data_IF_337975936199
#
_entry.id   IF_337975936199
#
_cell.length_a   1.000
_cell.length_b   1.000
_cell.length_c   1.000
_cell.angle_alpha   90.00
_cell.angle_beta   90.00
_cell.angle_gamma   90.00
#
_symmetry.space_group_name_H-M   'P 1'
#
loop_
_entity.id
_entity.type
_entity.pdbx_description
1 polymer ?
#
# COMPACT_ATOMS: atom_id res chain seq x y z
N UNK A 1 2.40 -5.95 26.48
CA UNK A 1 1.97 -5.61 27.91
C UNK A 1 0.26 -4.60 27.48
N UNK A 2 -0.39 -4.83 28.55
CA UNK A 2 -2.29 -4.41 28.21
C UNK A 2 -1.63 -2.97 26.96
N UNK A 3 -2.81 -3.03 26.04
CA UNK A 3 -2.33 -1.64 25.16
C UNK A 3 -1.55 -2.03 24.19
N UNK A 4 -0.54 -2.95 23.66
CA UNK A 4 0.33 -3.30 22.87
C UNK A 4 -0.58 -4.29 21.44
N UNK A 5 -0.50 -3.91 19.75
CA UNK A 5 -1.21 -4.27 19.03
C UNK A 5 -0.64 -5.97 18.82
N UNK A 6 -1.90 -6.92 19.26
CA UNK A 6 -1.17 -8.13 19.54
C UNK A 6 -2.20 -9.16 18.83
N UNK A 7 -1.91 -10.40 18.11
CA UNK A 7 -2.55 -10.75 17.66
C UNK A 7 -2.78 -12.58 18.34
N UNK A 8 -3.39 -13.21 19.03
CA UNK A 8 -3.10 -14.32 19.84
C UNK A 8 -3.58 -15.78 19.44
N UNK A 9 -2.45 -16.40 19.07
CA UNK A 9 -2.62 -17.72 17.99
C UNK A 9 -2.26 -18.80 18.88
N UNK A 10 -4.37 -19.61 19.26
CA UNK A 10 -4.59 -20.28 20.57
C UNK A 10 -4.42 -19.98 22.01
N UNK A 11 -3.69 -20.61 22.67
CA UNK A 11 -3.96 -20.42 24.31
C UNK A 11 -3.03 -18.90 24.79
N UNK A 12 -1.40 -19.81 23.84
CA UNK A 12 -0.14 -19.28 24.67
C UNK A 12 0.48 -18.67 24.03
N UNK A 13 0.39 -18.07 22.72
CA UNK A 13 1.05 -17.77 21.07
C UNK A 13 0.46 -15.87 21.08
N UNK A 14 1.38 -15.00 21.62
CA UNK A 14 1.00 -13.80 20.86
C UNK A 14 2.16 -13.46 20.56
N UNK A 15 1.28 -12.45 19.56
CA UNK A 15 2.44 -12.20 18.37
C UNK A 15 2.41 -10.41 18.29
N UNK A 16 3.07 -9.70 18.62
CA UNK A 16 3.11 -8.03 18.56
C UNK A 16 3.40 -7.40 17.09
N UNK A 17 2.92 -6.33 16.49
CA UNK A 17 3.09 -5.70 15.69
C UNK A 17 3.41 -4.19 15.69
N UNK A 18 3.60 -3.36 14.76
CA UNK A 18 3.21 -2.14 14.90
C UNK A 18 1.93 -1.25 14.83
N UNK A 19 0.67 -2.30 13.93
CA UNK A 19 -0.50 -2.33 13.83
C UNK A 19 -0.91 -3.81 13.78
N UNK A 20 -2.53 -3.75 14.20
CA UNK A 20 -3.01 -5.49 13.75
C UNK A 20 -4.81 -4.55 13.52
N UNK A 21 -4.94 -4.59 12.56
CA UNK A 21 -6.21 -4.88 11.75
C UNK A 21 -7.65 -6.01 12.00
N UNK A 22 -8.12 -5.73 12.83
CA UNK A 22 -9.51 -6.76 12.58
C UNK A 22 -10.06 -6.85 11.21
N UNK A 23 -11.26 -7.82 11.07
CA UNK A 23 -12.07 -8.33 9.48
C UNK A 23 -12.83 -6.62 9.36
N UNK A 24 -13.13 -6.00 10.74
CA UNK A 24 -14.11 -4.66 10.53
C UNK A 24 -13.54 -3.52 10.29
N UNK A 25 -12.03 -3.40 10.19
CA UNK A 25 -11.19 -2.16 9.78
C UNK A 25 -11.22 -2.02 7.84
N UNK A 26 -11.55 -0.89 8.10
CA UNK A 26 -11.83 -0.31 6.72
C UNK A 26 -10.35 0.32 6.41
N UNK A 27 -10.38 0.62 4.77
CA UNK A 27 -9.33 0.67 3.80
C UNK A 27 -8.49 1.65 4.30
N UNK A 28 -9.42 2.96 4.88
CA UNK A 28 -9.41 4.34 5.05
C UNK A 28 -7.85 4.10 6.49
N UNK A 29 -8.35 3.27 7.54
CA UNK A 29 -7.74 3.42 8.23
C UNK A 29 -6.20 2.44 8.15
N UNK A 30 -6.41 1.70 7.05
CA UNK A 30 -5.05 0.17 6.90
C UNK A 30 -4.12 1.52 6.22
N UNK A 31 -5.09 2.56 5.29
CA UNK A 31 -4.28 3.72 4.73
C UNK A 31 -3.33 4.43 5.39
N UNK A 32 -3.66 5.40 5.82
CA UNK A 32 -3.68 5.92 7.35
C UNK A 32 -2.34 5.67 8.06
N UNK A 33 -2.56 4.68 8.74
CA UNK A 33 -1.89 4.10 9.91
C UNK A 33 -0.50 3.43 8.87
N UNK A 34 -0.70 2.57 7.65
CA UNK A 34 0.64 2.41 7.59
C UNK A 34 1.18 3.02 6.10
N UNK A 35 0.73 3.67 5.44
CA UNK A 35 0.98 4.34 4.14
C UNK A 35 1.07 5.89 4.05
N UNK A 36 0.23 6.69 4.92
CA UNK A 36 0.29 7.78 4.87
C UNK A 36 1.37 8.87 4.75
N UNK A 37 2.17 8.23 6.15
CA UNK A 37 3.44 8.90 6.51
C UNK A 37 4.72 8.25 5.14
N UNK A 38 4.30 6.95 4.61
CA UNK A 38 5.44 7.26 3.73
C UNK A 38 5.18 7.86 2.54
N UNK A 39 4.55 8.30 1.78
CA UNK A 39 3.55 8.83 0.49
C UNK A 39 4.67 10.76 1.25
N UNK A 40 4.46 11.26 2.42
CA UNK A 40 4.78 12.56 2.53
C UNK A 40 6.68 12.05 2.89
N UNK A 41 6.89 11.16 3.34
CA UNK A 41 8.60 10.86 3.00
C UNK A 41 9.06 10.73 1.42
N UNK A 42 8.24 10.25 0.58
CA UNK A 42 8.59 10.59 -0.85
C UNK A 42 8.43 11.88 -0.95
N UNK A 43 7.44 12.80 -0.55
CA UNK A 43 7.45 13.85 -0.98
C UNK A 43 8.89 15.17 -0.71
N UNK A 44 9.56 14.39 0.45
CA UNK A 44 10.36 14.82 1.35
C UNK A 44 12.11 14.41 0.31
N UNK A 45 11.98 13.27 -0.71
CA UNK A 45 12.96 12.29 -1.26
C UNK A 45 13.37 11.13 -0.86
N UNK A 46 12.37 10.88 0.12
CA UNK A 46 12.94 9.50 0.56
C UNK A 46 11.98 8.30 -0.33
N UNK A 47 12.68 7.13 -0.88
CA UNK A 47 12.47 5.91 -0.44
C UNK A 47 11.43 5.34 0.24
N UNK A 48 10.17 5.23 -0.35
CA UNK A 48 9.19 4.00 0.41
C UNK A 48 8.89 2.74 -0.44
N UNK A 49 8.80 2.00 0.37
CA UNK A 49 8.06 0.18 -0.51
C UNK A 49 6.99 -0.26 0.45
N UNK A 50 6.19 -0.47 -0.05
CA UNK A 50 5.11 -1.30 0.98
C UNK A 50 5.03 -2.52 -0.23
N UNK A 51 4.85 -3.74 0.71
CA UNK A 51 4.66 -5.03 0.12
C UNK A 51 3.63 -5.51 1.15
N UNK A 52 2.51 -6.39 0.22
CA UNK A 52 2.04 -7.11 1.35
C UNK A 52 2.24 -8.88 0.74
N UNK A 53 2.16 -9.55 2.48
CA UNK A 53 2.07 -11.07 1.81
C UNK A 53 1.30 -11.65 2.54
N UNK A 54 1.35 -13.01 2.36
CA UNK A 54 0.18 -13.67 2.67
C UNK A 54 -0.04 -15.00 2.11
N UNK A 55 -1.47 -15.88 2.75
CA UNK A 55 -1.51 -17.41 1.84
C UNK A 55 -2.71 -16.67 0.49
N UNK A 56 -2.74 -17.47 -0.46
CA UNK A 56 -3.77 -17.18 -1.38
C UNK A 56 -5.07 -16.81 -0.55
N UNK A 57 -6.14 -15.95 -1.05
CA UNK A 57 -6.97 -15.84 -0.52
C UNK A 57 -7.22 -14.51 1.20
N UNK A 58 -6.29 -14.51 1.49
CA UNK A 58 -5.86 -13.71 2.64
C UNK A 58 -6.33 -11.92 2.51
N UNK A 59 -6.49 -11.53 1.38
CA UNK A 59 -6.81 -10.04 0.97
C UNK A 59 -5.50 -9.02 0.50
N UNK A 60 -4.55 -9.90 0.28
CA UNK A 60 -3.47 -8.87 -0.46
C UNK A 60 -3.93 -8.05 -1.44
N UNK A 61 -4.69 -8.52 -2.93
CA UNK A 61 -4.87 -8.03 -3.42
C UNK A 61 -5.91 -7.04 -3.47
N UNK A 62 -6.81 -6.85 -2.62
CA UNK A 62 -7.59 -5.96 -2.07
C UNK A 62 -7.07 -5.23 -0.91
N UNK A 63 -6.29 -4.90 0.22
CA UNK A 63 -5.79 -4.31 0.50
C UNK A 63 -4.62 -3.61 0.01
N UNK A 64 -4.13 -3.83 -1.37
CA UNK A 64 -3.09 -2.88 -2.15
C UNK A 64 -4.29 -2.44 -3.36
N UNK A 65 -5.31 -2.47 -3.43
CA UNK A 65 -5.44 -2.14 -4.46
C UNK A 65 -5.41 -2.56 -5.55
N UNK A 66 -4.77 -3.68 -6.31
CA UNK A 66 -4.52 -3.98 -7.71
C UNK A 66 -5.61 -4.67 -8.78
N UNK A 67 -6.77 -4.85 -8.16
CA UNK A 67 -7.90 -5.75 -7.98
C UNK A 67 -8.23 -5.03 -9.84
N UNK A 68 -8.74 -5.04 -10.77
CA UNK A 68 -8.98 -4.20 -11.98
C UNK A 68 -10.49 -3.86 -11.85
N UNK A 69 -11.46 -4.13 -11.43
CA UNK A 69 -12.81 -3.91 -11.22
C UNK A 69 -12.76 -2.49 -10.99
N UNK A 70 -13.82 -2.51 -12.32
CA UNK A 70 -14.09 -0.89 -12.47
C UNK A 70 -14.91 -0.21 -12.05
N UNK A 71 -15.95 -1.08 -10.61
CA UNK A 71 -16.79 -0.16 -9.90
C UNK A 71 -16.30 -1.10 -8.71
N UNK A 72 -15.43 0.07 -8.26
CA UNK A 72 -15.21 0.01 -6.48
C UNK A 72 -15.17 1.06 -6.11
N UNK A 73 -16.33 0.39 -4.91
CA UNK A 73 -16.89 1.89 -4.04
C UNK A 73 -15.73 2.38 -3.73
N UNK A 74 -15.45 3.98 -2.93
CA UNK A 74 -14.48 4.68 -2.57
C UNK A 74 -14.41 4.26 -1.11
N UNK A 75 -14.59 3.77 -0.26
CA UNK A 75 -14.53 3.32 1.01
C UNK A 75 -13.45 2.15 0.51
N UNK A 76 -13.59 1.18 -0.54
CA UNK A 76 -13.14 0.42 -0.76
C UNK A 76 -11.90 0.54 -1.57
N UNK A 77 -11.16 1.44 -1.92
CA UNK A 77 -10.18 1.92 -2.57
C UNK A 77 -8.97 1.00 -1.89
N UNK A 78 -8.30 0.35 -2.16
CA UNK A 78 -6.79 -0.24 -1.45
C UNK A 78 -5.88 1.21 -1.67
N UNK A 79 -4.33 0.65 -0.95
CA UNK A 79 -3.60 1.72 -0.94
C UNK A 79 -3.42 2.18 -1.90
N UNK A 80 -2.70 1.65 -2.82
CA UNK A 80 -2.35 2.15 -4.73
C UNK A 80 -3.37 3.28 -4.70
N UNK A 81 -4.13 3.27 -5.45
CA UNK A 81 -4.66 4.14 -5.93
C UNK A 81 -5.30 5.48 -4.68
N UNK A 82 -4.75 5.07 -3.08
CA UNK A 82 -5.29 6.44 -2.16
C UNK A 82 -3.80 7.03 -2.67
N UNK A 83 -2.57 6.51 -3.00
CA UNK A 83 -1.22 6.60 -2.49
C UNK A 83 -1.25 7.23 -3.35
N UNK A 84 -1.78 6.93 -4.42
CA UNK A 84 -1.45 7.96 -6.27
C UNK A 84 -2.43 9.62 -5.71
N UNK A 85 -3.85 9.15 -5.30
CA UNK A 85 -4.09 10.86 -5.04
C UNK A 85 -3.54 11.25 -3.82
N UNK A 86 -2.77 11.04 -2.92
CA UNK A 86 -2.18 11.73 -2.13
C UNK A 86 -1.21 12.21 -2.59
N UNK A 87 -0.43 11.61 -3.33
CA UNK A 87 0.91 12.27 -4.06
C UNK A 87 0.72 13.63 -4.78
N UNK A 88 -0.22 13.27 -5.95
CA UNK A 88 -0.75 14.70 -6.47
C UNK A 88 -1.61 15.04 -5.90
N UNK A 89 -1.97 15.63 -5.11
CA UNK A 89 -2.56 16.69 -3.86
C UNK A 89 -1.44 17.05 -3.29
N UNK A 90 -0.45 16.51 -2.66
CA UNK A 90 0.68 16.28 -1.69
C UNK A 90 1.94 17.46 -3.10
N UNK A 91 1.87 17.24 -3.99
CA UNK A 91 2.77 17.65 -5.03
C UNK A 91 1.88 19.40 -5.62
N UNK A 92 0.70 19.44 -5.63
CA UNK A 92 -0.28 20.74 -5.88
C UNK A 92 0.16 21.58 -4.59
N UNK A 93 -0.44 20.99 -3.54
CA UNK A 93 0.20 21.75 -2.13
C UNK A 93 1.58 22.56 -2.26
N UNK A 94 2.74 21.45 -2.15
CA UNK A 94 4.35 21.94 -1.99
C UNK A 94 3.85 23.27 -3.67
N UNK A 95 3.64 23.17 -4.33
CA UNK A 95 3.56 24.17 -5.47
C UNK A 95 3.10 25.59 -4.72
N UNK A 96 2.11 25.65 -4.69
CA UNK A 96 1.03 26.11 -4.24
C UNK A 96 1.45 27.12 -2.63
N UNK A 97 2.56 26.30 -2.09
CA UNK A 97 3.22 27.15 -0.79
C UNK A 97 4.65 27.86 -1.38
N UNK A 98 4.76 27.27 -2.16
CA UNK A 98 6.32 27.92 -2.72
C UNK A 98 5.53 29.56 -3.23
N UNK A 99 4.74 29.37 -4.12
CA UNK A 99 4.07 30.67 -4.82
C UNK A 99 3.77 31.61 -3.73
N UNK A 100 2.99 31.31 -2.61
CA UNK A 100 2.24 32.01 -1.31
C UNK A 100 3.57 32.57 -0.89
N UNK A 101 4.68 31.87 -0.96
CA UNK A 101 6.24 32.09 -0.05
C UNK A 101 6.91 32.96 -1.02
N UNK A 102 6.72 33.25 -2.19
CA UNK A 102 7.41 34.24 -3.20
C UNK A 102 8.83 33.00 -3.56
N UNK A 103 8.60 31.55 -3.50
CA UNK A 103 9.99 30.94 -3.84
C UNK A 103 9.56 30.70 -5.10
N UNK A 104 10.49 29.97 -6.44
CA UNK A 104 10.13 29.01 -7.39
C UNK A 104 9.74 27.69 -7.30
N UNK A 105 8.38 27.78 -8.05
CA UNK A 105 7.84 26.28 -7.53
C UNK A 105 8.92 25.14 -8.41
N UNK A 106 8.64 23.89 -7.63
CA UNK A 106 9.15 22.90 -7.38
C UNK A 106 8.89 21.98 -8.77
N UNK A 107 9.91 21.63 -9.24
CA UNK A 107 9.50 20.82 -10.34
C UNK A 107 9.30 19.12 -10.20
N UNK A 108 8.41 18.77 -10.31
CA UNK A 108 7.68 17.16 -10.19
C UNK A 108 8.27 15.79 -11.60
N UNK A 109 8.41 15.10 -11.76
CA UNK A 109 8.89 14.49 -12.73
C UNK A 109 8.71 13.09 -11.90
N UNK A 110 6.76 12.70 -12.82
CA UNK A 110 6.55 11.43 -12.17
C UNK A 110 6.69 10.04 -13.02
N UNK A 111 6.81 9.16 -12.51
CA UNK A 111 6.81 8.43 -13.92
C UNK A 111 6.12 6.69 -13.07
N UNK A 112 5.12 5.90 -14.10
CA UNK A 112 4.71 4.88 -13.05
C UNK A 112 5.11 3.87 -14.28
N UNK A 113 5.57 2.22 -13.54
CA UNK A 113 5.88 1.27 -14.12
C UNK A 113 5.22 -0.08 -13.41
N UNK A 114 4.53 -1.01 -14.29
CA UNK A 114 3.95 -2.50 -13.66
C UNK A 114 5.07 -3.26 -14.05
N UNK A 115 5.10 -4.38 -13.03
CA UNK A 115 6.04 -5.94 -13.40
C UNK A 115 5.51 -6.89 -12.61
N UNK A 116 5.06 -7.75 -13.82
CA UNK A 116 4.27 -9.02 -12.75
C UNK A 116 5.61 -10.03 -12.95
N UNK A 117 5.49 -10.85 -11.86
CA UNK A 117 6.77 -12.12 -12.12
C UNK A 117 5.94 -13.50 -11.70
N UNK A 118 5.82 -13.80 -12.74
CA UNK A 118 5.09 -15.22 -12.76
C UNK A 118 6.37 -16.60 -12.97
N UNK A 119 6.22 -17.40 -12.27
CA UNK A 119 7.31 -18.62 -11.83
C UNK A 119 7.03 -19.59 -13.12
N UNK A 120 7.13 -19.77 -14.63
CA UNK A 120 7.45 -20.55 -15.39
C UNK A 120 7.82 -22.13 -14.91
N UNK A 121 6.36 -22.60 -14.14
CA UNK A 121 7.13 -23.90 -13.75
C UNK A 121 6.47 -25.14 -15.31
N UNK A 122 7.81 -25.02 -16.24
CA UNK A 122 7.61 -26.26 -16.98
C UNK A 122 7.26 -27.82 -16.63
N UNK A 123 6.04 -27.95 -16.54
CA UNK A 123 5.16 -29.37 -16.63
C UNK A 123 5.95 -30.14 -17.85
N UNK A 124 7.35 -30.76 -17.52
CA UNK A 124 7.88 -31.71 -18.10
C UNK A 124 7.19 -33.01 -18.22
N UNK A 125 5.60 -33.05 -18.90
CA UNK A 125 5.30 -34.65 -19.18
C UNK A 125 6.05 -35.50 -20.14
N UNK A 126 6.80 -36.57 -18.97
CA UNK A 126 7.61 -36.97 -19.78
C UNK A 126 6.96 -38.64 -19.70
N UNK A 127 6.44 -38.86 -21.10
CA UNK A 127 5.25 -39.67 -21.25
C UNK A 127 6.07 -40.79 -22.79
N UNK A 128 7.13 -41.30 -21.72
CA UNK A 128 7.61 -42.57 -22.83
C UNK A 128 7.55 -43.72 -22.04
N UNK A 129 7.14 -45.09 -22.57
CA UNK A 129 7.22 -45.80 -24.17
C UNK A 129 5.60 -46.07 -24.08
#
# INVERSE_FOLDING_TARGET
MPGEPQVFLGKDKAFTYDHVFDMDSQQESIYTHCTESLIEGCLEGYNATIFAYGQTGSGKTYTMGTGFDVNIEEDELGIIPRAVHHLFRGIEERRRAATEQGRPAPEFKINAQFLEVQEHTHSHTHTQP
#
